data_IF_559810443937
#
_entry.id   IF_559810443937
#
_cell.length_a   1.000
_cell.length_b   1.000
_cell.length_c   1.000
_cell.angle_alpha   90.00
_cell.angle_beta   90.00
_cell.angle_gamma   90.00
#
_symmetry.space_group_name_H-M   'P 1'
#
loop_
_entity.id
_entity.type
_entity.pdbx_description
1 polymer ?
#
# COMPACT_ATOMS: atom_id res chain seq x y z
N UNK A 1 -47.63 1.36 -10.24
CA UNK A 1 -46.51 2.16 -9.25
C UNK A 1 -45.23 2.84 -10.26
N UNK A 2 -45.64 4.34 -10.44
CA UNK A 2 -45.34 4.81 -11.22
C UNK A 2 -43.50 5.11 -11.03
N UNK A 3 -42.58 4.75 -11.48
CA UNK A 3 -41.22 4.74 -11.05
C UNK A 3 -40.29 6.24 -11.66
N UNK A 4 -39.98 6.88 -10.68
CA UNK A 4 -39.27 7.79 -11.08
C UNK A 4 -37.78 8.00 -11.92
N UNK A 5 -37.59 7.89 -12.78
CA UNK A 5 -36.36 7.60 -13.00
C UNK A 5 -35.49 9.72 -12.68
N UNK A 6 -34.60 9.08 -11.99
CA UNK A 6 -33.45 10.04 -11.76
C UNK A 6 -32.67 9.91 -13.14
N UNK A 7 -32.96 11.34 -13.87
CA UNK A 7 -32.27 11.92 -14.67
C UNK A 7 -30.69 12.31 -13.81
N UNK A 8 -29.68 11.72 -14.46
CA UNK A 8 -28.26 12.50 -13.70
C UNK A 8 -27.95 13.59 -15.29
N UNK A 9 -28.45 14.73 -14.59
CA UNK A 9 -27.94 15.92 -15.28
C UNK A 9 -26.20 16.35 -15.94
N UNK A 10 -26.73 15.18 -17.16
CA UNK A 10 -24.82 15.94 -18.16
C UNK A 10 -24.67 17.18 -18.38
N UNK A 11 -23.77 17.91 -17.32
CA UNK A 11 -23.52 19.00 -17.51
C UNK A 11 -22.76 19.20 -18.93
N UNK A 12 -23.87 19.39 -20.18
CA UNK A 12 -22.70 19.58 -21.45
C UNK A 12 -21.54 20.59 -21.13
N UNK A 13 -20.48 20.00 -21.61
CA UNK A 13 -19.14 20.64 -22.18
C UNK A 13 -19.63 21.74 -23.16
N UNK A 14 -19.81 22.85 -22.92
CA UNK A 14 -19.46 24.37 -23.72
C UNK A 14 -18.35 24.51 -24.63
N UNK A 15 -18.90 24.79 -26.09
CA UNK A 15 -18.21 23.76 -27.05
C UNK A 15 -17.00 25.14 -27.42
N UNK A 16 -16.17 25.57 -26.39
CA UNK A 16 -15.54 26.78 -26.16
C UNK A 16 -14.06 26.29 -26.50
N UNK A 17 -13.79 25.04 -26.07
CA UNK A 17 -12.43 24.46 -26.35
C UNK A 17 -11.51 25.09 -25.01
N UNK A 18 -12.11 26.35 -24.53
CA UNK A 18 -11.54 26.92 -23.34
C UNK A 18 -11.10 26.13 -22.18
N UNK A 19 -10.88 25.10 -21.82
CA UNK A 19 -10.75 24.43 -20.74
C UNK A 19 -10.42 25.89 -19.98
N UNK A 20 -11.15 25.95 -18.81
CA UNK A 20 -11.27 26.91 -18.04
C UNK A 20 -10.76 25.68 -16.77
N UNK A 21 -9.67 26.11 -16.66
CA UNK A 21 -8.96 25.40 -15.26
C UNK A 21 -9.71 26.47 -14.05
N UNK A 22 -11.01 25.32 -13.74
CA UNK A 22 -11.45 25.39 -12.69
C UNK A 22 -10.52 26.19 -11.38
N UNK A 23 -10.47 27.02 -10.71
CA UNK A 23 -9.52 27.42 -9.91
C UNK A 23 -9.97 26.71 -8.87
N UNK A 24 -9.35 25.36 -8.90
CA UNK A 24 -9.61 23.73 -7.55
C UNK A 24 -9.40 24.60 -6.63
N UNK A 25 -10.48 24.26 -5.70
CA UNK A 25 -10.09 24.71 -4.24
C UNK A 25 -8.51 24.67 -3.68
N UNK A 26 -7.92 24.96 -3.82
CA UNK A 26 -6.41 24.36 -3.06
C UNK A 26 -6.27 23.81 -1.72
N UNK A 27 -7.39 24.60 -1.04
CA UNK A 27 -7.78 24.72 0.84
C UNK A 27 -7.80 22.95 0.62
N UNK A 28 -7.07 22.02 1.37
CA UNK A 28 -7.85 21.19 1.83
C UNK A 28 -8.41 21.16 2.63
N UNK A 29 -9.84 20.71 3.07
CA UNK A 29 -10.75 21.02 3.81
C UNK A 29 -10.53 20.08 5.04
N UNK A 30 -10.91 20.67 5.67
CA UNK A 30 -10.62 20.19 7.44
C UNK A 30 -10.91 18.88 7.67
N UNK A 31 -11.67 18.39 6.87
CA UNK A 31 -12.38 17.36 6.71
C UNK A 31 -11.70 15.69 6.57
N UNK A 32 -10.27 15.87 5.66
CA UNK A 32 -9.62 14.96 5.05
C UNK A 32 -8.64 14.75 5.45
N UNK A 33 -8.15 15.40 6.38
CA UNK A 33 -6.86 14.95 7.47
C UNK A 33 -7.10 15.24 9.34
N UNK A 34 -5.79 15.08 9.78
CA UNK A 34 -6.23 15.63 11.52
C UNK A 34 -5.71 16.94 11.60
N UNK A 35 -5.43 17.77 11.05
CA UNK A 35 -5.24 19.13 11.24
C UNK A 35 -3.70 18.80 11.17
N UNK A 36 -2.79 17.79 11.86
CA UNK A 36 -1.74 18.21 12.20
C UNK A 36 -0.70 18.14 10.93
N UNK A 37 0.61 18.44 10.86
CA UNK A 37 1.69 18.77 10.34
C UNK A 37 2.00 17.35 9.93
N UNK A 38 2.37 16.78 8.81
CA UNK A 38 3.37 15.36 8.48
C UNK A 38 4.55 15.95 8.27
N UNK A 39 5.64 14.83 9.47
CA UNK A 39 6.55 15.45 8.77
C UNK A 39 7.30 14.06 8.34
N UNK A 40 8.09 14.49 7.28
CA UNK A 40 8.81 12.96 6.44
C UNK A 40 9.38 12.51 7.43
N UNK A 41 9.66 11.28 7.84
CA UNK A 41 10.63 10.80 8.60
C UNK A 41 11.61 10.55 7.35
N UNK A 42 12.79 10.74 7.71
CA UNK A 42 13.78 10.18 7.15
C UNK A 42 13.99 8.71 7.07
N UNK A 43 14.83 8.37 5.83
CA UNK A 43 14.73 6.97 5.87
C UNK A 43 15.96 6.90 7.25
N UNK A 44 15.18 4.91 7.80
CA UNK A 44 15.38 4.72 8.75
C UNK A 44 15.83 3.38 8.69
N UNK A 45 17.37 3.53 8.03
CA UNK A 45 18.04 2.62 8.40
C UNK A 45 17.99 1.07 9.10
N UNK A 46 17.16 0.05 9.17
CA UNK A 46 17.21 -0.75 9.99
C UNK A 46 18.42 -0.98 11.12
N UNK A 47 18.19 -0.18 12.43
CA UNK A 47 18.76 -0.32 13.60
C UNK A 47 18.80 -1.39 14.10
N UNK A 48 19.73 -2.53 14.38
CA UNK A 48 19.67 -3.18 15.20
C UNK A 48 20.54 -3.02 16.35
N UNK A 49 19.80 -3.00 17.49
CA UNK A 49 20.61 -2.72 18.87
C UNK A 49 21.97 -3.52 18.90
N UNK A 50 22.75 -2.91 19.66
CA UNK A 50 24.03 -3.30 19.86
C UNK A 50 23.87 -4.86 20.03
N UNK A 51 23.56 -5.33 21.31
CA UNK A 51 23.23 -7.19 21.54
C UNK A 51 23.32 -7.62 20.06
N UNK A 52 22.17 -7.29 19.27
CA UNK A 52 21.22 -8.38 18.01
C UNK A 52 22.72 -8.37 17.21
N UNK A 53 23.11 -7.23 16.84
CA UNK A 53 23.82 -7.74 15.83
C UNK A 53 24.55 -8.29 16.14
N UNK A 54 25.30 -9.27 16.97
CA UNK A 54 26.53 -10.54 17.38
C UNK A 54 25.49 -11.51 17.59
N UNK A 55 24.13 -11.67 18.16
CA UNK A 55 23.38 -12.91 18.41
C UNK A 55 22.79 -12.87 17.12
N UNK A 56 22.62 -12.01 16.38
CA UNK A 56 21.90 -12.53 14.67
C UNK A 56 23.58 -13.39 13.98
N UNK A 57 24.62 -12.73 14.40
CA UNK A 57 26.15 -13.49 13.41
C UNK A 57 26.05 -15.14 13.60
N UNK A 58 25.59 -14.94 14.68
CA UNK A 58 25.57 -16.35 15.54
C UNK A 58 24.58 -17.13 15.13
N UNK A 59 23.38 -17.59 14.41
CA UNK A 59 22.92 -18.12 14.09
C UNK A 59 22.80 -18.56 12.27
N UNK A 60 22.24 -19.85 11.63
CA UNK A 60 22.65 -20.00 10.58
C UNK A 60 22.10 -18.93 9.33
N UNK A 61 22.98 -18.41 8.45
CA UNK A 61 22.57 -17.51 7.41
C UNK A 61 23.21 -18.81 6.25
N UNK A 62 22.50 -18.31 5.40
CA UNK A 62 22.85 -19.04 3.35
C UNK A 62 24.07 -18.52 2.87
N UNK A 63 24.51 -17.49 3.65
CA UNK A 63 26.32 -16.78 3.31
C UNK A 63 27.47 -17.40 4.46
N UNK A 64 27.10 -17.97 5.41
CA UNK A 64 28.17 -18.22 6.31
C UNK A 64 29.55 -18.46 5.62
N UNK A 65 30.04 -18.68 5.06
CA UNK A 65 30.88 -19.17 3.86
C UNK A 65 31.48 -18.25 2.87
N UNK A 66 30.58 -16.70 2.54
CA UNK A 66 30.78 -15.58 2.01
C UNK A 66 31.84 -14.63 2.78
N UNK A 67 32.72 -14.92 3.78
CA UNK A 67 33.48 -14.10 4.63
C UNK A 67 33.40 -13.27 5.83
N UNK A 68 33.91 -13.55 6.93
CA UNK A 68 33.26 -13.44 8.46
C UNK A 68 33.22 -12.20 9.09
N UNK A 69 33.41 -11.26 7.64
CA UNK A 69 32.92 -10.02 8.04
C UNK A 69 31.61 -9.86 9.27
N UNK A 70 30.24 -10.24 8.07
CA UNK A 70 29.15 -9.95 8.86
C UNK A 70 28.67 -8.31 8.73
N UNK A 71 29.39 -7.22 8.36
CA UNK A 71 30.43 -6.49 8.94
C UNK A 71 29.84 -5.50 7.59
N UNK A 72 29.17 -6.23 6.37
CA UNK A 72 28.59 -5.10 4.96
C UNK A 72 27.64 -4.49 5.53
N UNK A 73 26.96 -4.66 6.63
CA UNK A 73 26.41 -3.00 6.95
C UNK A 73 26.89 -1.62 6.83
N UNK A 74 28.20 -1.68 7.25
CA UNK A 74 28.18 -0.63 7.65
C UNK A 74 28.86 0.57 6.65
N UNK A 75 29.15 0.52 5.31
CA UNK A 75 29.50 0.71 4.31
C UNK A 75 28.98 0.30 2.95
N UNK A 76 28.04 -0.20 2.64
CA UNK A 76 27.27 -0.61 1.34
C UNK A 76 26.35 -1.59 0.84
N UNK A 77 25.44 -1.52 1.61
CA UNK A 77 24.21 -2.54 1.40
C UNK A 77 24.37 -3.94 1.35
N UNK A 78 25.13 -4.35 2.92
CA UNK A 78 24.98 -5.76 3.55
C UNK A 78 22.99 -6.45 3.83
N UNK A 79 22.55 -7.36 3.56
CA UNK A 79 21.28 -7.91 4.00
C UNK A 79 21.55 -8.21 5.45
N UNK A 80 20.73 -8.24 6.23
CA UNK A 80 20.34 -8.68 7.38
C UNK A 80 19.39 -10.01 7.11
N UNK A 81 20.42 -10.63 7.45
CA UNK A 81 19.23 -12.28 7.91
C UNK A 81 18.26 -12.23 8.79
N UNK A 82 18.91 -12.31 9.98
CA UNK A 82 17.19 -12.35 10.96
C UNK A 82 16.57 -11.93 10.70
N UNK A 83 16.46 -10.26 9.83
CA UNK A 83 15.68 -9.41 9.50
C UNK A 83 14.86 -9.42 8.77
N UNK A 84 15.34 -10.46 7.34
CA UNK A 84 15.11 -11.11 6.25
C UNK A 84 14.26 -12.15 6.90
N UNK A 85 14.77 -12.94 8.02
CA UNK A 85 13.52 -14.35 8.25
C UNK A 85 11.98 -13.90 9.55
N UNK A 86 12.80 -12.85 9.40
CA UNK A 86 11.71 -12.26 10.56
C UNK A 86 10.57 -11.96 9.45
N UNK A 87 10.76 -10.77 8.45
CA UNK A 87 10.39 -10.74 7.15
C UNK A 87 9.71 -11.51 6.56
N UNK A 88 10.18 -12.64 6.29
CA UNK A 88 9.51 -14.05 5.93
C UNK A 88 8.36 -14.34 6.77
N UNK A 89 8.57 -14.79 8.08
CA UNK A 89 7.23 -14.99 8.63
C UNK A 89 5.98 -14.15 8.71
N UNK A 90 7.01 -12.88 8.16
CA UNK A 90 5.44 -11.81 8.27
C UNK A 90 4.50 -12.02 7.54
N UNK A 91 5.25 -11.84 5.90
CA UNK A 91 4.93 -12.57 4.63
C UNK A 91 3.92 -13.70 4.46
N UNK A 92 4.51 -14.78 5.67
CA UNK A 92 3.95 -15.98 5.56
C UNK A 92 2.83 -15.86 6.13
N UNK A 93 2.78 -15.14 6.95
CA UNK A 93 1.39 -15.12 7.83
C UNK A 93 0.47 -13.62 7.87
N UNK A 94 0.64 -13.15 5.94
CA UNK A 94 0.09 -12.42 5.63
C UNK A 94 -0.30 -11.07 6.38
N UNK A 95 0.49 -10.76 7.74
CA UNK A 95 0.83 -9.79 8.20
C UNK A 95 -0.16 -9.90 9.58
N UNK A 96 -1.15 -10.69 9.34
CA UNK A 96 -1.91 -11.05 10.37
C UNK A 96 -1.46 -11.12 11.96
N UNK A 97 -0.16 -11.57 11.91
CA UNK A 97 0.80 -11.57 13.33
C UNK A 97 1.31 -10.04 13.87
N UNK A 98 1.45 -9.84 14.67
CA UNK A 98 2.66 -8.43 15.35
C UNK A 98 3.71 -9.37 15.02
N UNK A 99 4.91 -8.11 14.57
CA UNK A 99 6.31 -8.33 14.20
C UNK A 99 7.34 -9.08 15.47
N UNK A 100 6.42 -8.64 16.95
CA UNK A 100 7.16 -9.55 17.70
C UNK A 100 6.56 -10.91 17.48
N UNK A 101 5.21 -11.56 17.25
CA UNK A 101 4.81 -12.89 16.74
C UNK A 101 5.78 -13.22 16.12
N UNK A 102 6.13 -12.48 14.94
CA UNK A 102 7.04 -13.42 13.27
C UNK A 102 8.14 -12.99 13.78
N UNK A 103 8.43 -12.14 14.50
CA UNK A 103 10.01 -12.21 15.46
C UNK A 103 10.58 -13.98 16.30
N UNK A 104 9.30 -14.47 17.03
CA UNK A 104 9.01 -15.45 18.00
C UNK A 104 9.05 -16.90 17.18
N UNK A 105 8.21 -16.53 15.87
CA UNK A 105 8.20 -17.32 15.41
C UNK A 105 9.39 -18.07 14.36
N UNK A 106 10.53 -17.14 14.08
CA UNK A 106 11.50 -17.33 13.82
C UNK A 106 12.48 -17.61 14.39
N UNK A 107 12.86 -16.79 15.76
CA UNK A 107 13.25 -17.18 17.01
C UNK A 107 12.99 -18.86 17.18
N UNK A 108 12.07 -19.41 17.11
CA UNK A 108 11.77 -21.00 17.24
C UNK A 108 12.14 -22.19 16.55
N UNK A 109 12.78 -20.86 14.61
CA UNK A 109 13.88 -21.84 13.88
C UNK A 109 15.26 -21.67 13.87
N UNK A 110 15.45 -20.83 15.16
CA UNK A 110 16.92 -20.66 14.89
C UNK A 110 17.71 -19.47 14.47
N UNK A 111 16.26 -18.72 13.50
CA UNK A 111 16.95 -17.79 12.46
C UNK A 111 17.05 -16.73 12.85
N UNK A 112 16.50 -16.25 13.96
CA UNK A 112 16.29 -14.71 14.48
C UNK A 112 16.81 -15.16 16.28
N UNK A 113 16.91 -13.44 17.02
CA UNK A 113 16.91 -13.48 18.77
C UNK A 113 15.82 -13.62 18.74
N UNK A 114 15.63 -14.26 20.35
CA UNK A 114 14.14 -14.52 20.77
C UNK A 114 13.35 -13.51 21.12
N UNK A 115 12.08 -12.91 20.91
CA UNK A 115 11.78 -11.66 21.24
C UNK A 115 11.73 -11.22 22.41
N UNK A 116 11.70 -11.91 23.69
CA UNK A 116 11.82 -12.25 25.21
C UNK A 116 13.10 -11.51 25.51
N UNK A 117 14.50 -11.80 24.99
CA UNK A 117 15.29 -11.50 25.11
C UNK A 117 16.35 -10.34 24.52
N UNK A 118 15.72 -10.64 23.10
CA UNK A 118 16.18 -9.11 22.45
C UNK A 118 15.06 -8.98 21.13
N UNK A 119 14.44 -7.73 21.86
CA UNK A 119 13.23 -7.47 20.75
C UNK A 119 13.58 -6.60 19.58
N UNK A 120 13.15 -6.95 18.77
CA UNK A 120 12.49 -5.73 17.37
C UNK A 120 11.88 -5.43 17.32
N UNK A 121 12.19 -3.96 16.93
CA UNK A 121 11.18 -2.63 16.67
C UNK A 121 11.05 -2.05 15.29
N UNK A 122 10.53 -2.79 14.17
CA UNK A 122 10.23 -2.30 13.09
C UNK A 122 9.28 -1.15 12.76
N UNK A 123 8.31 -0.92 13.94
CA UNK A 123 7.55 -0.24 13.89
C UNK A 123 8.08 0.95 15.08
N UNK A 124 7.96 2.21 14.92
CA UNK A 124 8.11 3.41 15.98
C UNK A 124 6.48 3.27 16.70
N UNK A 125 6.56 3.03 18.15
CA UNK A 125 5.60 3.25 18.82
C UNK A 125 4.37 1.75 18.98
N UNK A 126 5.12 0.86 18.34
CA UNK A 126 4.07 -0.06 18.16
C UNK A 126 2.82 -0.14 18.83
N UNK A 127 2.88 -0.03 20.38
CA UNK A 127 1.62 0.13 20.92
C UNK A 127 0.45 1.20 20.30
N UNK A 128 0.81 2.02 19.66
CA UNK A 128 -0.05 2.60 18.87
C UNK A 128 -1.02 2.19 17.46
N UNK A 129 -0.35 0.99 16.71
CA UNK A 129 -0.80 0.25 15.68
C UNK A 129 -0.65 -0.95 15.55
N UNK A 130 -0.31 -1.34 16.44
CA UNK A 130 -0.17 -2.90 16.08
C UNK A 130 -0.65 -3.93 17.04
N UNK A 131 -1.46 -3.42 17.45
CA UNK A 131 -2.89 -3.82 18.11
C UNK A 131 -4.19 -4.79 17.48
N UNK A 132 -4.74 -5.37 17.70
CA UNK A 132 -5.78 -6.37 16.99
C UNK A 132 -6.80 -5.42 17.61
N UNK A 133 -7.33 -4.07 16.70
CA UNK A 133 -8.30 -3.61 16.76
C UNK A 133 -9.73 -4.31 16.17
N UNK A 134 -9.98 -4.93 17.24
CA UNK A 134 -11.72 -5.61 16.73
C UNK A 134 -13.06 -4.55 16.75
N UNK A 135 -12.79 -3.23 17.17
CA UNK A 135 -13.93 -1.89 16.51
C UNK A 135 -13.27 -0.77 16.26
N UNK A 136 -14.33 -0.49 15.16
CA UNK A 136 -14.52 0.81 14.51
C UNK A 136 -14.83 1.54 14.92
N UNK A 137 -15.24 3.12 15.00
CA UNK A 137 -15.82 3.86 15.69
C UNK A 137 -16.82 3.82 14.14
N UNK A 138 -18.35 3.33 14.10
CA UNK A 138 -19.40 3.41 12.86
C UNK A 138 -20.76 4.43 13.53
N UNK A 139 -20.20 5.67 12.81
CA UNK A 139 -21.61 6.96 13.30
C UNK A 139 -21.53 7.18 11.86
N UNK A 140 -22.90 7.93 11.71
CA UNK A 140 -23.50 8.29 10.35
C UNK A 140 -23.57 7.80 8.83
N UNK A 141 -23.75 6.58 9.05
CA UNK A 141 -23.29 5.71 7.80
C UNK A 141 -23.56 6.83 6.51
N UNK A 142 -25.23 7.04 6.64
CA UNK A 142 -25.43 7.94 5.62
C UNK A 142 -24.31 9.57 5.23
N UNK A 143 -24.23 10.30 6.44
CA UNK A 143 -23.68 10.94 6.16
C UNK A 143 -21.77 10.81 5.76
N UNK A 144 -21.06 9.84 5.84
CA UNK A 144 -19.91 9.30 5.21
C UNK A 144 -20.30 8.74 4.19
N UNK A 145 -21.30 7.75 3.64
CA UNK A 145 -21.41 7.37 2.36
C UNK A 145 -21.64 9.07 1.79
N UNK A 146 -22.15 9.65 2.04
CA UNK A 146 -22.54 10.93 1.04
C UNK A 146 -21.14 11.75 0.71
N UNK A 147 -20.18 12.07 2.23
CA UNK A 147 -18.77 12.36 2.42
C UNK A 147 -18.10 11.66 1.07
N UNK A 148 -18.04 10.03 1.35
CA UNK A 148 -17.18 9.66 0.21
C UNK A 148 -17.67 9.78 -1.35
N UNK A 149 -18.84 9.84 -1.61
CA UNK A 149 -19.01 10.16 -3.24
C UNK A 149 -18.89 11.40 -3.62
N UNK A 150 -18.94 12.50 -2.73
CA UNK A 150 -18.30 13.99 -3.25
C UNK A 150 -16.83 13.61 -3.44
N UNK A 151 -15.95 13.24 -2.24
CA UNK A 151 -14.82 13.97 -1.84
C UNK A 151 -13.69 12.67 -2.85
N UNK A 152 -14.36 11.34 -2.97
CA UNK A 152 -13.56 9.87 -3.56
C UNK A 152 -13.97 9.65 -4.52
N UNK A 153 -13.35 9.77 -5.89
CA UNK A 153 -13.54 8.77 -6.83
C UNK A 153 -12.53 7.36 -6.91
N UNK A 154 -13.98 6.36 -7.15
CA UNK A 154 -13.15 5.03 -6.88
C UNK A 154 -12.86 4.58 -8.13
N UNK A 155 -11.61 3.89 -8.12
CA UNK A 155 -11.48 3.49 -9.26
C UNK A 155 -11.32 1.83 -9.25
N UNK A 156 -11.08 1.25 -10.20
CA UNK A 156 -11.22 -0.76 -9.99
C UNK A 156 -10.60 -0.85 -11.12
N UNK A 157 -9.20 -1.59 -10.80
CA UNK A 157 -7.68 -1.71 -11.82
C UNK A 157 -8.19 -4.00 -12.29
N UNK A 158 -8.88 -3.66 -13.49
CA UNK A 158 -9.17 -5.21 -13.63
C UNK A 158 -9.00 -5.35 -15.10
N UNK A 159 -8.03 -6.65 -15.36
CA UNK A 159 -8.25 -7.94 -16.81
C UNK A 159 -9.60 -7.65 -17.34
N UNK A 160 -9.56 -7.38 -18.76
CA UNK A 160 -10.98 -7.45 -19.35
C UNK A 160 -11.41 -9.10 -19.25
N UNK A 161 -10.51 -10.07 -19.03
CA UNK A 161 -10.57 -11.11 -18.81
C UNK A 161 -10.88 -11.78 -17.90
N UNK A 162 -10.71 -10.74 -16.50
CA UNK A 162 -11.01 -11.24 -15.27
C UNK A 162 -12.44 -11.09 -15.13
N UNK A 163 -13.26 -11.92 -15.63
CA UNK A 163 -14.68 -11.63 -15.39
C UNK A 163 -15.36 -12.33 -13.93
N UNK A 164 -14.69 -13.00 -13.33
CA UNK A 164 -15.63 -13.40 -12.07
C UNK A 164 -15.03 -12.52 -11.09
N UNK A 165 -13.64 -11.71 -10.74
CA UNK A 165 -13.23 -10.81 -9.85
C UNK A 165 -14.24 -9.77 -9.94
N UNK A 166 -14.03 -9.12 -11.73
CA UNK A 166 -15.19 -8.44 -11.86
C UNK A 166 -16.22 -8.52 -11.42
N UNK A 167 -17.24 -9.35 -11.93
CA UNK A 167 -18.27 -9.54 -10.91
C UNK A 167 -18.28 -9.79 -9.15
N UNK A 168 -17.37 -10.00 -8.87
CA UNK A 168 -17.29 -10.26 -7.21
C UNK A 168 -17.52 -8.78 -6.84
N UNK A 169 -16.14 -7.98 -7.18
CA UNK A 169 -15.88 -6.83 -6.86
C UNK A 169 -17.12 -5.43 -7.00
N UNK A 170 -17.74 -5.70 -7.72
CA UNK A 170 -18.89 -4.77 -8.62
C UNK A 170 -19.98 -5.14 -7.78
N UNK A 171 -20.34 -6.17 -7.49
CA UNK A 171 -21.26 -6.52 -6.62
C UNK A 171 -20.86 -5.96 -5.35
N UNK A 172 -20.16 -5.96 -4.62
CA UNK A 172 -19.69 -5.74 -3.53
C UNK A 172 -19.66 -4.12 -3.58
N UNK A 173 -19.30 -3.44 -3.92
CA UNK A 173 -19.51 -2.06 -4.47
C UNK A 173 -20.47 -1.61 -4.69
N UNK A 174 -21.38 -2.14 -5.35
CA UNK A 174 -23.05 -1.87 -5.71
C UNK A 174 -24.02 -2.37 -4.00
N UNK A 175 -23.00 -3.29 -3.34
CA UNK A 175 -23.90 -3.61 -1.92
C UNK A 175 -23.64 -2.23 -1.13
N UNK A 176 -22.32 -2.04 -1.33
CA UNK A 176 -21.95 -1.22 -0.65
C UNK A 176 -22.47 0.55 -0.77
N UNK A 177 -23.11 0.63 -2.05
CA UNK A 177 -23.56 1.75 -3.19
C UNK A 177 -22.68 2.90 -2.96
N UNK A 178 -21.46 2.25 -3.21
CA UNK A 178 -20.19 3.03 -4.04
C UNK A 178 -20.22 2.97 -4.79
N UNK A 179 -20.41 4.53 -5.87
CA UNK A 179 -19.90 4.42 -6.90
C UNK A 179 -18.77 4.12 -7.77
N UNK A 180 -18.27 3.17 -8.72
CA UNK A 180 -16.89 3.14 -9.24
C UNK A 180 -16.80 3.15 -10.67
N UNK A 181 -15.41 3.40 -11.17
CA UNK A 181 -14.99 3.76 -12.49
C UNK A 181 -14.42 2.26 -12.61
N UNK A 182 -14.61 1.31 -13.53
CA UNK A 182 -13.69 -0.13 -14.42
C UNK A 182 -12.70 0.69 -14.81
N UNK A 183 -11.12 0.74 -14.37
CA UNK A 183 -10.08 0.70 -15.34
C UNK A 183 -9.84 -0.58 -15.74
N UNK A 184 -9.12 -0.67 -17.00
CA UNK A 184 -9.07 -1.89 -17.45
C UNK A 184 -7.50 -1.71 -17.51
N UNK A 185 -6.94 -3.08 -16.58
CA UNK A 185 -6.05 -3.59 -16.53
C UNK A 185 -5.07 -3.51 -18.02
N UNK A 186 -3.54 -3.74 -17.81
CA UNK A 186 -2.21 -3.85 -18.66
C UNK A 186 -2.13 -5.19 -18.74
N UNK A 187 -2.25 -5.63 -19.99
CA UNK A 187 -1.80 -7.21 -20.31
C UNK A 187 -0.24 -7.01 -20.59
N UNK A 188 0.26 -8.19 -19.40
CA UNK A 188 1.73 -8.13 -19.79
C UNK A 188 3.11 -7.90 -21.24
N UNK A 189 2.10 -8.62 -21.98
CA UNK A 189 2.14 -8.54 -23.38
C UNK A 189 2.99 -6.89 -24.17
N UNK A 190 1.92 -6.08 -23.37
CA UNK A 190 1.99 -4.43 -23.95
C UNK A 190 3.39 -4.11 -22.84
N UNK A 191 4.03 -4.42 -22.67
CA UNK A 191 5.12 -3.86 -21.63
C UNK A 191 5.91 -3.89 -22.82
N UNK A 192 7.41 -3.20 -23.67
CA UNK A 192 7.86 -3.39 -24.53
C UNK A 192 9.38 -3.30 -23.89
N UNK A 193 9.69 -3.53 -22.61
CA UNK A 193 10.87 -3.01 -21.39
C UNK A 193 11.79 -4.31 -21.51
N UNK A 194 12.90 -3.97 -20.67
CA UNK A 194 13.85 -5.42 -20.79
C UNK A 194 13.39 -6.49 -20.24
N UNK A 195 13.12 -7.62 -20.64
CA UNK A 195 12.49 -9.12 -19.93
C UNK A 195 13.48 -9.62 -18.88
N UNK A 196 14.64 -8.99 -18.03
CA UNK A 196 15.70 -9.04 -17.41
C UNK A 196 15.10 -9.14 -16.20
N UNK A 197 14.13 -10.62 -15.61
CA UNK A 197 14.22 -11.19 -14.10
C UNK A 197 12.55 -10.50 -13.40
N UNK A 198 12.21 -9.60 -14.59
CA UNK A 198 10.67 -9.36 -14.17
C UNK A 198 9.93 -10.42 -14.54
N UNK A 199 8.86 -10.35 -13.27
CA UNK A 199 8.04 -11.19 -13.63
C UNK A 199 6.86 -10.48 -14.73
N UNK A 200 6.21 -10.83 -15.68
CA UNK A 200 4.85 -10.28 -16.66
C UNK A 200 4.24 -9.85 -15.60
N UNK A 201 3.30 -10.24 -15.28
CA UNK A 201 2.38 -9.69 -14.15
C UNK A 201 2.85 -8.67 -13.24
N UNK A 202 4.19 -8.73 -12.66
CA UNK A 202 4.45 -7.77 -12.06
C UNK A 202 4.55 -6.36 -12.57
N UNK A 203 5.11 -6.59 -13.79
CA UNK A 203 5.39 -5.58 -14.57
C UNK A 203 3.70 -4.91 -15.16
N UNK A 204 2.95 -5.72 -15.47
CA UNK A 204 1.11 -5.53 -15.68
C UNK A 204 0.35 -4.76 -14.47
N UNK A 205 0.60 -5.40 -13.42
CA UNK A 205 0.01 -4.32 -11.76
C UNK A 205 0.82 -3.33 -12.18
N UNK A 206 2.23 -2.98 -11.98
CA UNK A 206 2.96 -1.69 -12.10
C UNK A 206 2.44 -0.83 -13.10
N UNK A 207 1.79 -1.12 -14.09
CA UNK A 207 1.70 -0.03 -15.51
C UNK A 207 0.27 -0.27 -15.25
N UNK A 208 -0.66 -1.02 -14.69
CA UNK A 208 -1.70 -0.44 -14.73
C UNK A 208 -2.47 0.38 -13.23
N UNK A 209 -1.66 0.61 -12.09
CA UNK A 209 -1.46 1.49 -11.37
C UNK A 209 -0.76 2.66 -11.49
N UNK A 210 0.25 3.04 -12.44
CA UNK A 210 0.57 4.02 -13.59
C UNK A 210 -0.19 4.59 -14.14
N UNK A 211 -1.30 3.79 -14.93
CA UNK A 211 -2.39 4.29 -16.07
C UNK A 211 -3.28 4.88 -14.91
N UNK A 212 -3.55 4.23 -13.61
CA UNK A 212 -4.55 4.48 -12.97
C UNK A 212 -4.75 5.69 -12.14
N UNK A 213 -3.34 6.05 -11.69
CA UNK A 213 -2.44 7.12 -11.10
C UNK A 213 -2.93 8.38 -12.10
N UNK A 214 -2.61 8.55 -13.32
CA UNK A 214 -3.11 8.88 -14.54
C UNK A 214 -4.31 9.64 -15.07
N UNK A 215 -5.41 8.64 -14.89
CA UNK A 215 -6.74 8.62 -15.15
C UNK A 215 -7.35 9.68 -13.90
N UNK A 216 -7.04 9.13 -12.26
CA UNK A 216 -7.33 9.71 -11.43
C UNK A 216 -6.74 11.58 -11.29
N UNK A 217 -5.43 11.61 -11.67
CA UNK A 217 -5.23 12.77 -11.98
C UNK A 217 -5.60 13.86 -11.96
N UNK A 218 -6.96 13.80 -13.35
CA UNK A 218 -8.02 14.32 -14.51
C UNK A 218 -9.09 14.54 -14.29
N UNK A 219 -9.23 13.84 -12.60
CA UNK A 219 -10.52 14.04 -11.94
C UNK A 219 -11.31 14.81 -10.99
N UNK A 220 -11.84 15.37 -10.95
CA UNK A 220 -12.61 16.47 -9.62
C UNK A 220 -12.80 16.50 -8.28
N UNK A 221 -12.38 14.91 -8.14
CA UNK A 221 -12.45 14.74 -6.62
C UNK A 221 -10.88 15.17 -6.25
N UNK A 222 -11.19 15.37 -4.63
CA UNK A 222 -9.71 15.73 -3.93
C UNK A 222 -9.22 14.22 -3.73
N UNK A 223 -9.39 13.44 -3.30
CA UNK A 223 -9.17 11.76 -3.35
C UNK A 223 -9.30 10.60 -4.32
N UNK A 224 -8.05 10.06 -4.89
CA UNK A 224 -8.80 8.69 -5.67
C UNK A 224 -8.36 7.41 -5.01
N UNK A 225 -9.77 6.78 -4.58
CA UNK A 225 -9.40 4.89 -4.24
C UNK A 225 -9.24 4.41 -5.77
N UNK A 226 -7.88 3.67 -5.61
CA UNK A 226 -7.55 2.88 -6.58
C UNK A 226 -7.58 1.22 -5.74
N UNK A 227 -8.71 0.26 -6.55
CA UNK A 227 -8.75 -0.72 -6.23
C UNK A 227 -8.24 -1.76 -7.01
N UNK A 228 -7.38 -2.59 -6.31
CA UNK A 228 -7.35 -4.27 -7.34
C UNK A 228 -8.75 -5.01 -7.67
N UNK A 229 -8.98 -5.61 -8.17
CA UNK A 229 -10.43 -6.72 -8.33
C UNK A 229 -10.40 -7.60 -7.30
N UNK A 230 -9.55 -8.21 -6.83
CA UNK A 230 -9.47 -9.11 -5.73
C UNK A 230 -9.83 -8.36 -4.32
N UNK A 231 -9.93 -6.95 -4.53
CA UNK A 231 -10.26 -6.45 -2.99
C UNK A 231 -11.92 -6.78 -2.44
N UNK A 232 -11.92 -6.80 -0.90
CA UNK A 232 -13.28 -6.80 -0.61
C UNK A 232 -13.06 -5.94 0.50
N UNK A 233 -13.91 -4.53 0.48
CA UNK A 233 -14.36 -3.75 1.44
C UNK A 233 -15.27 -4.22 2.62
N UNK A 234 -14.90 -3.78 4.04
CA UNK A 234 -15.93 -4.50 5.04
C UNK A 234 -17.17 -3.66 4.62
N UNK A 235 -17.92 -4.11 5.80
CA UNK A 235 -19.28 -3.16 5.57
C UNK A 235 -18.47 -1.71 6.80
N UNK A 236 -19.36 -0.58 6.44
CA UNK A 236 -19.12 0.70 7.31
C UNK A 236 -17.71 0.69 6.88
N UNK A 237 -17.57 0.78 5.60
CA UNK A 237 -16.46 0.95 4.30
C UNK A 237 -16.21 2.61 4.67
N UNK A 238 -16.94 3.16 4.12
CA UNK A 238 -17.51 4.98 4.09
C UNK A 238 -16.74 5.23 6.02
N UNK A 239 -17.82 5.28 6.71
CA UNK A 239 -17.22 5.67 7.72
C UNK A 239 -15.64 5.48 8.41
N UNK A 240 -15.11 4.54 8.43
CA UNK A 240 -13.95 3.83 7.97
C UNK A 240 -12.68 4.73 7.10
N UNK A 241 -13.24 4.54 6.25
CA UNK A 241 -12.14 5.68 5.80
C UNK A 241 -12.17 6.92 6.00
N UNK A 242 -13.33 7.60 6.31
CA UNK A 242 -13.29 9.00 6.86
C UNK A 242 -12.98 9.29 7.77
N UNK A 243 -12.75 8.19 9.02
CA UNK A 243 -11.94 8.00 10.33
C UNK A 243 -10.57 7.93 10.00
N UNK A 244 -10.32 7.42 9.13
CA UNK A 244 -8.68 7.16 8.56
C UNK A 244 -7.97 8.83 8.42
N UNK A 245 -8.99 8.99 7.21
CA UNK A 245 -8.00 10.24 6.81
C UNK A 245 -8.18 11.58 8.02
N UNK A 246 -8.94 11.39 8.85
CA UNK A 246 -8.92 12.24 9.80
C UNK A 246 -8.02 11.85 10.88
N UNK A 247 -7.30 10.59 11.12
CA UNK A 247 -6.12 10.46 11.87
C UNK A 247 -5.30 11.29 10.63
N UNK A 248 -5.19 10.95 9.77
CA UNK A 248 -3.64 10.55 8.42
C UNK A 248 -3.20 12.81 8.70
N UNK A 249 -2.39 12.94 8.79
CA UNK A 249 -1.64 14.59 8.91
C UNK A 249 -1.57 14.90 7.54
N UNK A 250 -2.56 16.36 7.29
CA UNK A 250 -2.38 17.23 6.32
C UNK A 250 -1.73 16.96 4.95
N UNK A 251 -0.74 16.53 5.51
CA UNK A 251 0.31 16.32 4.02
C UNK A 251 0.47 14.91 4.10
N UNK A 252 -0.06 13.87 3.98
CA UNK A 252 -0.18 12.49 3.73
C UNK A 252 -0.23 12.63 2.27
N UNK A 253 0.00 11.94 1.29
CA UNK A 253 0.16 11.97 -0.43
C UNK A 253 -0.34 10.53 -0.37
N UNK A 254 0.38 9.50 -0.02
CA UNK A 254 -0.95 7.66 -0.09
C UNK A 254 -0.62 7.28 1.20
N UNK A 255 -2.30 6.38 1.13
CA UNK A 255 -2.44 5.52 2.23
C UNK A 255 -2.60 4.24 1.54
N UNK A 256 -1.67 3.09 2.04
CA UNK A 256 -2.42 1.56 1.70
C UNK A 256 -3.47 1.18 2.87
N UNK A 257 -4.85 1.09 2.57
CA UNK A 257 -5.88 0.51 3.43
C UNK A 257 -5.53 -0.51 3.80
N UNK A 258 -5.10 -1.59 3.32
CA UNK A 258 -4.09 -2.61 3.72
C UNK A 258 -2.49 -3.18 3.67
N UNK A 259 -1.71 -2.92 4.25
CA UNK A 259 -0.25 -3.39 4.50
C UNK A 259 -0.24 -4.26 5.03
N UNK A 260 0.47 -5.42 4.78
CA UNK A 260 1.14 -6.74 5.38
C UNK A 260 1.88 -6.76 6.31
N UNK A 261 3.12 -6.23 6.02
CA UNK A 261 4.36 -5.82 6.43
C UNK A 261 4.81 -4.34 6.85
N UNK A 262 4.41 -3.26 7.72
CA UNK A 262 4.82 -1.81 7.33
C UNK A 262 5.96 -1.95 8.36
N UNK A 263 6.70 -1.02 8.00
CA UNK A 263 7.68 -0.50 8.17
C UNK A 263 7.90 1.05 8.78
N UNK A 264 8.21 1.62 9.54
CA UNK A 264 8.16 2.71 9.57
C UNK A 264 7.70 3.42 11.38
N UNK A 265 6.73 4.23 11.60
CA UNK A 265 6.47 4.18 12.48
C UNK A 265 4.89 4.71 12.82
N UNK A 266 4.37 4.37 13.88
CA UNK A 266 2.91 4.34 14.31
C UNK A 266 2.87 5.71 14.70
N UNK A 267 1.74 6.40 13.98
CA UNK A 267 1.15 7.81 13.92
C UNK A 267 -0.34 7.91 14.41
N UNK A 268 -0.67 6.89 14.59
CA UNK A 268 -2.16 7.18 15.10
C UNK A 268 -2.87 5.78 15.28
N UNK A 269 -3.80 5.30 16.28
CA UNK A 269 -4.42 4.03 16.38
C UNK A 269 -4.58 3.06 15.09
N UNK A 270 -4.66 3.85 13.95
CA UNK A 270 -5.19 2.96 12.87
C UNK A 270 -3.90 2.97 11.50
N UNK A 271 -3.25 4.16 11.75
CA UNK A 271 -1.75 4.18 10.49
C UNK A 271 -0.48 4.35 11.29
N UNK A 272 0.21 3.66 10.20
CA UNK A 272 1.62 3.80 10.31
C UNK A 272 2.27 4.51 9.11
N UNK A 273 3.19 5.60 9.58
CA UNK A 273 4.46 6.12 8.37
C UNK A 273 4.98 5.05 7.98
N UNK A 274 4.89 4.63 6.67
CA UNK A 274 5.84 3.50 6.17
C UNK A 274 7.15 4.52 5.80
N UNK A 275 8.53 3.69 6.06
CA UNK A 275 10.06 4.16 5.76
C UNK A 275 10.80 3.13 4.77
N UNK A 276 12.08 3.35 3.81
CA UNK A 276 12.10 2.30 3.84
C UNK A 276 13.43 2.11 4.39
N UNK A 277 13.35 0.28 4.75
CA UNK A 277 13.89 -0.32 5.98
C UNK A 277 15.72 -0.45 5.69
N UNK A 278 15.90 -0.36 4.00
CA UNK A 278 17.69 -0.16 3.87
C UNK A 278 18.30 -1.34 3.80
N UNK A 279 17.32 -2.36 4.36
CA UNK A 279 17.99 -4.07 4.68
C UNK A 279 18.24 -4.59 2.92
N UNK A 280 18.90 -4.49 2.55
CA UNK A 280 19.74 -5.11 0.87
C UNK A 280 19.44 -3.75 -0.18
N UNK A 281 19.36 -2.74 0.08
CA UNK A 281 19.42 -1.76 -0.84
C UNK A 281 17.92 -0.91 -1.11
N UNK A 282 18.42 -0.02 -2.19
CA UNK A 282 17.10 1.01 -2.44
C UNK A 282 15.77 -0.27 -2.45
N UNK A 283 15.61 -1.60 -3.37
CA UNK A 283 14.48 -2.21 -3.52
C UNK A 283 14.21 -3.40 -2.79
N UNK A 284 14.49 -2.84 -1.17
CA UNK A 284 14.34 -4.03 -0.63
C UNK A 284 12.89 -3.76 0.69
N UNK A 285 12.42 -2.43 0.03
CA UNK A 285 11.02 -1.92 0.49
C UNK A 285 9.96 -3.29 0.98
N UNK A 286 9.29 -2.73 2.60
CA UNK A 286 8.41 -3.49 3.05
C UNK A 286 7.05 -3.03 3.53
N UNK A 287 6.03 -3.43 2.43
CA UNK A 287 4.86 -2.87 1.99
C UNK A 287 3.99 -3.74 1.12
N UNK A 288 3.39 -4.40 1.05
CA UNK A 288 2.70 -5.46 0.62
C UNK A 288 0.99 -4.88 0.81
N UNK A 289 0.36 -4.01 -0.27
CA UNK A 289 -0.55 -3.65 -0.13
C UNK A 289 -1.55 -2.73 -1.06
N UNK A 290 -0.56 -2.96 -2.35
CA UNK A 290 -1.31 -1.93 -3.39
C UNK A 290 -3.09 -2.60 -3.83
N UNK A 291 -3.26 -3.64 -2.82
CA UNK A 291 -4.86 -4.15 -3.42
C UNK A 291 -5.95 -2.67 -3.37
N UNK A 292 -5.27 -1.87 -2.33
CA UNK A 292 -6.77 -0.50 -1.97
C UNK A 292 -5.35 0.56 -1.95
N UNK A 293 -5.57 1.39 -2.64
CA UNK A 293 -4.61 2.64 -2.24
C UNK A 293 -5.56 3.88 -2.01
N UNK A 294 -5.42 4.84 -1.18
CA UNK A 294 -6.16 6.36 -1.39
C UNK A 294 -5.21 6.86 -1.42
N UNK A 295 -5.24 8.02 -2.48
CA UNK A 295 -4.51 9.02 -2.81
C UNK A 295 -4.86 10.31 -2.76
N UNK A 296 -3.96 11.86 -2.24
CA UNK A 296 -4.78 12.98 -1.94
C UNK A 296 -4.28 13.37 -4.14
N UNK A 297 -5.42 13.79 -4.59
CA UNK A 297 -5.04 14.07 -5.82
C UNK A 297 -4.19 15.25 -6.23
N UNK A 298 -4.09 16.09 -5.78
CA UNK A 298 -3.51 17.07 -5.70
C UNK A 298 -1.80 17.16 -5.91
N UNK A 299 -1.32 15.75 -5.35
CA UNK A 299 0.06 14.89 -5.48
C UNK A 299 0.39 13.81 -6.52
N UNK A 300 -0.87 13.46 -6.90
CA UNK A 300 -0.55 12.38 -7.95
C UNK A 300 0.20 12.14 -8.87
N UNK A 301 0.22 13.57 -9.68
CA UNK A 301 1.84 13.90 -10.11
C UNK A 301 2.58 13.93 -10.31
N UNK A 302 3.27 14.24 -8.70
CA UNK A 302 4.46 14.20 -8.24
C UNK A 302 4.66 12.31 -7.70
N UNK A 303 3.94 11.74 -7.23
CA UNK A 303 3.94 10.79 -6.59
C UNK A 303 3.74 9.94 -7.36
N UNK A 304 2.77 9.61 -8.97
CA UNK A 304 3.11 8.99 -10.46
C UNK A 304 4.38 9.29 -10.95
N UNK A 305 5.22 10.56 -10.93
CA UNK A 305 6.53 10.71 -11.45
C UNK A 305 7.80 9.81 -10.38
N UNK A 306 7.49 10.01 -9.13
CA UNK A 306 8.75 8.80 -8.21
C UNK A 306 8.53 7.82 -8.27
N UNK A 307 6.92 7.26 -8.48
CA UNK A 307 6.88 5.67 -8.26
C UNK A 307 7.43 5.33 -9.62
N UNK A 308 7.18 5.48 -11.42
CA UNK A 308 7.43 5.43 -12.50
C UNK A 308 9.30 5.65 -12.19
N UNK A 309 10.06 6.39 -11.89
CA UNK A 309 11.45 6.66 -11.66
C UNK A 309 11.79 5.14 -10.75
N UNK A 310 11.26 5.16 -9.78
CA UNK A 310 11.35 3.57 -9.01
C UNK A 310 11.35 2.67 -9.79
N UNK A 311 9.57 2.20 -10.17
CA UNK A 311 9.86 0.95 -10.66
C UNK A 311 10.51 0.40 -11.97
N UNK A 312 10.50 1.78 -12.88
CA UNK A 312 11.75 1.28 -14.54
C UNK A 312 13.01 1.58 -14.35
N UNK A 313 13.33 3.08 -13.17
CA UNK A 313 14.62 3.11 -13.62
C UNK A 313 15.56 2.61 -12.64
N UNK A 314 14.79 2.76 -11.10
CA UNK A 314 15.75 1.64 -10.08
C UNK A 314 15.85 0.73 -10.13
N UNK A 315 15.06 -0.33 -11.15
CA UNK A 315 14.68 -1.63 -11.38
C UNK A 315 13.68 -2.31 -9.99
N UNK A 316 13.06 -1.29 -9.30
CA UNK A 316 11.73 -2.01 -8.35
C UNK A 316 10.58 -2.11 -9.19
N UNK A 317 11.04 -3.09 -9.93
CA UNK A 317 9.40 -3.61 -10.39
C UNK A 317 8.57 -4.01 -9.93
N UNK A 318 8.36 -4.35 -8.35
CA UNK A 318 6.96 -4.71 -7.73
C UNK A 318 6.86 -3.15 -7.17
N UNK A 319 5.46 -3.25 -7.56
CA UNK A 319 5.12 -1.61 -7.38
C UNK A 319 5.03 -1.43 -5.86
N UNK A 320 4.77 -2.57 -4.88
CA UNK A 320 4.55 -2.55 -3.53
C UNK A 320 5.88 -1.62 -3.07
N UNK A 321 7.06 -2.76 -3.11
CA UNK A 321 8.51 -2.56 -2.97
C UNK A 321 9.11 -1.29 -3.48
N UNK A 322 8.39 -0.61 -4.71
CA UNK A 322 8.30 0.71 -5.38
C UNK A 322 8.32 1.53 -4.59
N UNK A 323 6.81 1.98 -4.29
CA UNK A 323 6.39 3.00 -3.27
C UNK A 323 7.23 2.86 -2.08
N UNK A 324 7.07 1.84 -1.28
CA UNK A 324 8.16 1.36 0.05
C UNK A 324 9.29 1.81 0.25
N UNK A 325 10.38 2.06 -1.33
CA UNK A 325 11.56 2.18 -1.13
C UNK A 325 11.67 3.76 -1.61
N UNK A 326 10.71 4.70 -1.84
CA UNK A 326 10.85 6.09 -2.18
C UNK A 326 9.41 6.92 -1.14
N UNK A 327 9.53 5.67 0.18
CA UNK A 327 8.57 6.73 1.57
C UNK A 327 9.28 7.51 2.43
N UNK A 328 10.67 8.20 2.00
CA UNK A 328 11.36 9.17 2.03
C UNK A 328 10.91 10.23 1.27
N UNK A 329 10.87 10.04 0.11
CA UNK A 329 10.28 11.55 -0.79
C UNK A 329 8.52 11.68 -0.90
N UNK A 330 7.66 10.07 -0.42
CA UNK A 330 6.18 10.54 -0.90
C UNK A 330 5.89 10.43 0.75
N UNK A 331 4.99 10.79 1.50
CA UNK A 331 4.51 10.67 2.77
C UNK A 331 3.61 10.16 2.23
N UNK A 332 3.68 8.37 2.86
CA UNK A 332 3.09 7.22 2.39
C UNK A 332 3.33 6.41 3.94
N UNK A 333 1.88 6.27 4.38
CA UNK A 333 1.39 5.40 5.43
C UNK A 333 0.13 4.37 5.17
N UNK A 334 0.29 3.54 5.95
CA UNK A 334 -0.12 2.47 5.79
C UNK A 334 -1.22 1.88 7.10
N UNK A 335 -2.55 0.94 6.84
CA UNK A 335 -3.35 0.36 7.74
C UNK A 335 -2.52 -0.82 7.96
N UNK A 336 -1.65 -1.50 8.87
CA UNK A 336 -1.19 -2.79 9.62
C UNK A 336 -2.54 -3.99 9.23
N UNK A 337 -2.18 -4.71 8.45
CA UNK A 337 -3.00 -6.28 8.58
C UNK A 337 -3.57 -6.85 9.45
N UNK A 338 -2.54 -6.78 10.55
CA UNK A 338 -2.99 -6.93 11.99
C UNK A 338 -4.77 -6.17 12.34
N UNK A 339 -4.67 -5.14 11.98
CA UNK A 339 -6.04 -4.35 11.82
C UNK A 339 -7.12 -4.82 11.29
N UNK A 340 -8.08 -5.37 11.83
CA UNK A 340 -9.23 -6.07 10.36
C UNK A 340 -9.57 -4.65 10.39
N UNK A 341 -10.67 -5.13 9.50
CA UNK A 341 -11.92 -4.86 9.05
C UNK A 341 -12.24 -3.20 8.48
N UNK A 342 -10.82 -3.18 7.59
CA UNK A 342 -11.36 -1.94 6.61
C UNK A 342 -11.00 -2.40 5.24
N UNK A 343 -10.59 -3.29 4.35
CA UNK A 343 -10.33 -4.38 2.99
C UNK A 343 -9.52 -5.47 3.80
N UNK A 344 -10.33 -6.83 3.11
CA UNK A 344 -9.55 -8.04 2.83
C UNK A 344 -9.32 -8.56 1.27
N UNK A 345 -8.40 -9.35 1.30
CA UNK A 345 -8.39 -9.74 -0.03
C UNK A 345 -9.47 -11.16 -0.77
N UNK A 346 -9.63 -10.82 -1.50
CA UNK A 346 -10.76 -12.27 -2.00
C UNK A 346 -9.48 -13.42 -2.16
N UNK A 347 -10.49 -14.68 -1.76
CA UNK A 347 -9.64 -15.85 -1.83
C UNK A 347 -9.28 -16.23 -3.38
N UNK A 348 -9.25 -15.58 -4.38
CA UNK A 348 -8.80 -15.69 -5.49
C UNK A 348 -7.05 -15.64 -5.72
N UNK A 349 -7.19 -16.68 -6.94
CA UNK A 349 -5.23 -16.39 -7.15
C UNK A 349 -5.00 -15.78 -7.64
N UNK A 350 -3.57 -14.90 -6.87
CA UNK A 350 -2.74 -13.59 -8.10
C UNK A 350 -3.04 -14.04 -9.08
N UNK A 351 -3.24 -13.28 -10.23
CA UNK A 351 -2.91 -13.02 -11.62
C UNK A 351 -1.93 -13.11 -11.38
N UNK A 352 -0.94 -12.08 -10.98
CA UNK A 352 0.43 -11.60 -10.61
C UNK A 352 1.09 -13.29 -10.77
N UNK A 353 1.11 -13.87 -9.45
CA UNK A 353 2.13 -15.07 -9.53
C UNK A 353 1.63 -16.52 -10.74
N UNK A 354 0.30 -15.95 -10.99
CA UNK A 354 0.13 -17.09 -12.33
C UNK A 354 0.52 -16.75 -13.34
N UNK A 355 0.92 -15.27 -13.86
CA UNK A 355 0.92 -15.29 -14.79
C UNK A 355 2.79 -14.69 -15.24
N UNK A 356 3.58 -14.71 -13.49
CA UNK A 356 4.76 -15.03 -13.47
C UNK A 356 5.65 -16.72 -13.66
N UNK A 357 4.74 -17.72 -13.26
CA UNK A 357 4.44 -18.92 -13.35
C UNK A 357 5.32 -19.76 -14.46
N UNK A 358 3.97 -19.16 -15.49
CA UNK A 358 3.44 -19.12 -16.69
C UNK A 358 5.03 -18.45 -17.80
N UNK A 359 5.25 -17.46 -17.52
CA UNK A 359 6.86 -16.90 -17.90
C UNK A 359 7.90 -17.60 -17.34
N UNK A 360 8.10 -18.46 -16.06
CA UNK A 360 8.99 -18.62 -16.09
C UNK A 360 9.93 -17.90 -14.95
N UNK A 361 9.30 -17.25 -14.33
CA UNK A 361 9.84 -16.09 -13.27
C UNK A 361 9.67 -15.69 -12.20
N UNK A 362 8.92 -16.83 -11.33
CA UNK A 362 8.28 -17.40 -10.11
C UNK A 362 9.65 -17.71 -9.33
#
# INVERSE_FOLDING_TARGET
>A
MSGTFFLWSSRIADASGAFRRSTARAVIEPDVCSGAKATLLPPRGFHLSGPWRPKCRSLPHPDADAGADGAGADAGGGRNWCWEYVRHQCYGSHGYGSWWEDQLKASRFGLAPDPRLLRLFPLERPELCEQRLETWEEKGADEDLAWLREEVAVYVVNLRTATDRWKAISERLTQLKIPFQRLEGVEADEWPGPRDGIGRGTAGVALAHLKALEQAARGAAPLALILEDDAWLAEGFASKLRQLTREAPCQWQVISLKSRCPFGSCVSKHLSQVVPDGNGGKCSGLNFGFLAMLYQVRSLEEVRAALKRAVWHEKCYDVDVALASISDQVAYYAVPSIQRGLVKEMGFESLRDARNKESGTA
#
